data_IF_301178965719
#
_entry.id   IF_301178965719
#
_cell.length_a   1.000
_cell.length_b   1.000
_cell.length_c   1.000
_cell.angle_alpha   90.00
_cell.angle_beta   90.00
_cell.angle_gamma   90.00
#
_symmetry.space_group_name_H-M   'P 1'
#
loop_
_entity.id
_entity.type
_entity.pdbx_description
1 polymer ?
#
# COMPACT_ATOMS: atom_id res chain seq x y z
N UNK A 1 19.22 7.16 -24.23
CA UNK A 1 19.42 5.50 -24.10
C UNK A 1 20.88 5.58 -24.03
N UNK A 2 21.15 5.13 -25.22
CA UNK A 2 22.90 4.83 -25.15
C UNK A 2 23.48 5.64 -24.21
N UNK A 3 23.65 6.88 -24.00
CA UNK A 3 23.88 7.73 -23.15
C UNK A 3 24.16 7.05 -21.52
N UNK A 4 22.74 6.96 -21.15
CA UNK A 4 22.43 6.67 -19.95
C UNK A 4 23.07 5.17 -19.49
N UNK A 5 23.01 3.89 -20.56
CA UNK A 5 23.45 2.91 -20.61
C UNK A 5 24.73 2.62 -20.22
N UNK A 6 25.34 3.43 -21.03
CA UNK A 6 27.43 3.31 -21.84
C UNK A 6 27.51 1.73 -22.59
N UNK A 7 26.22 1.21 -22.75
CA UNK A 7 26.83 -0.37 -23.41
C UNK A 7 25.54 -0.68 -24.38
N UNK A 8 25.27 -2.31 -25.01
CA UNK A 8 24.77 -2.24 -25.20
C UNK A 8 24.17 -3.99 -25.08
N UNK A 9 24.10 -3.99 -24.15
CA UNK A 9 23.57 -4.97 -23.65
C UNK A 9 22.42 -5.20 -23.19
N UNK A 10 21.83 -6.59 -22.34
CA UNK A 10 20.56 -6.60 -22.60
C UNK A 10 19.67 -5.41 -21.73
N UNK A 11 20.07 -4.79 -20.99
CA UNK A 11 19.45 -3.81 -20.37
C UNK A 11 19.36 -2.69 -21.15
N UNK A 12 20.01 -2.34 -22.52
CA UNK A 12 19.62 -1.58 -23.46
C UNK A 12 18.67 -1.99 -23.94
N UNK A 13 19.18 -2.89 -24.80
CA UNK A 13 17.74 -3.85 -25.11
C UNK A 13 16.37 -3.76 -24.83
N UNK A 14 16.00 -3.96 -23.42
CA UNK A 14 14.83 -3.80 -23.08
C UNK A 14 14.53 -2.61 -22.71
N UNK A 15 15.27 -1.72 -22.27
CA UNK A 15 14.85 -0.33 -22.63
C UNK A 15 14.32 -0.09 -23.95
N UNK A 16 14.81 -0.16 -24.81
CA UNK A 16 14.53 0.23 -26.23
C UNK A 16 13.08 -0.55 -26.39
N UNK A 17 13.33 -1.86 -26.18
CA UNK A 17 12.01 -2.98 -26.43
C UNK A 17 10.80 -2.36 -25.77
N UNK A 18 10.78 -1.69 -24.44
CA UNK A 18 9.92 -1.16 -23.63
C UNK A 18 9.71 0.64 -24.42
N UNK A 19 10.29 0.83 -24.72
CA UNK A 19 9.91 2.43 -25.27
C UNK A 19 9.25 1.99 -26.89
N UNK A 20 9.73 1.12 -27.57
CA UNK A 20 9.05 1.00 -28.91
C UNK A 20 7.27 0.08 -28.25
N UNK A 21 7.06 -0.51 -27.11
CA UNK A 21 6.39 -0.94 -26.77
C UNK A 21 5.06 -0.19 -26.11
N UNK A 22 5.07 0.72 -26.02
CA UNK A 22 4.80 1.72 -25.06
C UNK A 22 4.38 3.03 -26.33
N UNK A 23 4.92 3.27 -27.37
CA UNK A 23 4.85 3.80 -28.54
C UNK A 23 4.00 3.35 -29.03
N UNK A 24 3.90 2.27 -29.77
CA UNK A 24 3.05 1.50 -30.19
C UNK A 24 1.60 1.29 -29.50
N UNK A 25 1.32 1.63 -28.20
CA UNK A 25 0.66 1.02 -27.30
C UNK A 25 -0.91 1.96 -28.26
N UNK A 26 -1.82 1.24 -28.66
CA UNK A 26 -3.13 1.66 -29.52
C UNK A 26 -4.01 2.22 -28.18
N UNK A 27 -3.85 1.75 -27.15
CA UNK A 27 -4.49 2.68 -25.74
C UNK A 27 -4.27 3.81 -25.38
N UNK A 28 -2.90 4.56 -25.75
CA UNK A 28 -2.32 5.62 -25.11
C UNK A 28 -1.37 5.85 -26.61
N UNK A 29 -2.60 6.54 -27.68
CA UNK A 29 -2.21 7.12 -28.47
C UNK A 29 -1.55 8.48 -28.41
N UNK A 30 -1.84 9.25 -27.28
CA UNK A 30 -1.45 10.58 -27.03
C UNK A 30 0.27 10.52 -26.61
N UNK A 31 0.69 9.61 -25.63
CA UNK A 31 2.34 9.66 -25.58
C UNK A 31 2.74 9.83 -27.20
N UNK A 32 2.31 9.01 -28.26
CA UNK A 32 3.05 9.08 -29.30
C UNK A 32 3.02 10.30 -29.94
N UNK A 33 1.86 10.95 -30.03
CA UNK A 33 1.73 12.43 -30.24
C UNK A 33 2.84 13.48 -29.51
N UNK A 34 2.52 13.57 -28.23
CA UNK A 34 3.00 14.20 -27.50
C UNK A 34 4.71 14.05 -27.49
N UNK A 35 4.88 12.99 -27.98
CA UNK A 35 6.60 12.81 -28.57
C UNK A 35 7.05 13.81 -29.82
N UNK A 36 5.84 13.09 -30.56
CA UNK A 36 5.91 13.74 -32.08
C UNK A 36 5.79 15.19 -32.37
N UNK A 37 5.45 15.79 -31.23
CA UNK A 37 5.15 17.28 -31.54
C UNK A 37 5.73 18.12 -30.22
N UNK A 38 6.96 17.16 -29.60
CA UNK A 38 7.86 17.78 -29.10
C UNK A 38 7.42 18.05 -27.77
N UNK A 39 6.38 17.92 -27.39
CA UNK A 39 5.34 18.06 -25.71
C UNK A 39 6.81 17.15 -24.97
N UNK A 40 7.00 15.89 -24.94
CA UNK A 40 8.08 14.90 -24.60
C UNK A 40 9.41 14.86 -25.42
N UNK A 41 10.42 15.54 -24.71
CA UNK A 41 11.81 15.33 -25.81
C UNK A 41 12.50 13.99 -25.60
N UNK A 42 13.40 13.88 -26.58
CA UNK A 42 13.70 12.43 -26.53
C UNK A 42 14.44 12.07 -26.01
N UNK A 43 15.38 13.25 -24.70
CA UNK A 43 15.99 12.49 -23.74
C UNK A 43 15.10 12.57 -22.47
N UNK A 44 13.55 13.51 -22.46
CA UNK A 44 12.82 12.79 -21.40
C UNK A 44 12.58 11.40 -21.67
N UNK A 45 11.71 11.00 -23.19
CA UNK A 45 11.32 9.82 -23.03
C UNK A 45 12.86 9.01 -22.73
N UNK A 46 13.97 9.23 -23.24
CA UNK A 46 14.91 8.07 -22.71
C UNK A 46 14.66 7.25 -21.66
N UNK A 47 14.95 8.20 -20.38
CA UNK A 47 14.84 7.99 -19.34
C UNK A 47 13.69 7.65 -18.42
N UNK A 48 12.50 8.04 -18.67
CA UNK A 48 11.12 7.99 -18.64
C UNK A 48 10.77 6.45 -18.08
N UNK A 49 10.22 6.24 -16.84
CA UNK A 49 9.65 5.00 -16.44
C UNK A 49 8.62 4.17 -16.52
N UNK A 50 8.29 2.94 -17.17
CA UNK A 50 7.08 2.31 -17.66
C UNK A 50 5.75 3.01 -17.28
N UNK A 51 6.09 3.33 -15.95
CA UNK A 51 4.61 3.76 -15.14
C UNK A 51 4.43 5.30 -15.94
N UNK A 52 5.51 5.71 -15.82
CA UNK A 52 5.48 7.07 -16.30
C UNK A 52 4.92 7.26 -17.97
N UNK A 53 5.37 6.43 -18.41
CA UNK A 53 4.92 6.63 -20.28
C UNK A 53 3.41 5.86 -20.11
N UNK A 54 2.56 5.41 -19.06
CA UNK A 54 0.96 4.64 -19.15
C UNK A 54 0.17 6.19 -20.03
N UNK A 55 -1.24 5.54 -20.15
CA UNK A 55 -2.01 6.71 -19.93
C UNK A 55 -2.75 7.00 -19.15
N UNK A 56 -2.69 8.43 -18.89
CA UNK A 56 -3.21 9.02 -17.51
C UNK A 56 -4.02 8.75 -17.03
N UNK A 57 -5.06 8.00 -17.32
CA UNK A 57 -5.83 6.79 -16.32
C UNK A 57 -5.56 5.66 -15.69
N UNK A 58 -4.55 5.03 -16.56
CA UNK A 58 -4.00 4.15 -15.99
C UNK A 58 -2.73 4.60 -14.26
N UNK A 59 -2.48 5.79 -14.81
CA UNK A 59 -1.79 6.45 -13.82
C UNK A 59 -2.21 7.24 -12.65
N UNK A 60 -3.64 7.15 -12.83
CA UNK A 60 -4.60 7.56 -11.77
C UNK A 60 -5.21 6.52 -11.03
N UNK A 61 -5.65 5.53 -11.43
CA UNK A 61 -5.79 4.47 -11.31
C UNK A 61 -4.60 3.38 -10.16
N UNK A 62 -3.60 3.37 -10.71
CA UNK A 62 -2.32 3.13 -10.10
C UNK A 62 -1.92 4.25 -8.74
N UNK A 63 -2.41 5.56 -9.07
CA UNK A 63 -2.49 6.65 -7.28
C UNK A 63 -3.48 6.09 -6.67
N UNK A 64 -4.01 5.69 -7.14
CA UNK A 64 -5.52 5.54 -6.28
C UNK A 64 -5.05 4.58 -5.59
N UNK A 65 -5.53 3.33 -6.16
CA UNK A 65 -5.10 1.88 -5.49
C UNK A 65 -3.30 2.14 -4.58
N UNK A 66 -2.42 2.66 -4.71
CA UNK A 66 -1.53 2.32 -4.04
C UNK A 66 -1.91 3.29 -2.88
N UNK A 67 -2.32 4.28 -2.95
CA UNK A 67 -3.18 5.46 -2.12
C UNK A 67 -3.62 4.52 -0.84
N UNK A 68 -4.41 3.45 -1.12
CA UNK A 68 -5.83 2.62 -0.78
C UNK A 68 -4.63 1.64 -0.30
N UNK A 69 -3.73 0.72 -0.92
CA UNK A 69 -2.80 0.00 0.03
C UNK A 69 -2.13 0.19 1.38
N UNK A 70 -1.30 1.71 1.33
CA UNK A 70 -0.90 2.20 1.88
C UNK A 70 -1.96 2.20 3.25
N UNK A 71 -3.06 2.91 2.69
CA UNK A 71 -3.99 3.16 3.83
C UNK A 71 -4.04 2.14 4.62
N UNK A 72 -4.47 0.98 4.42
CA UNK A 72 -5.04 -0.33 4.22
C UNK A 72 -3.80 -0.50 5.56
N UNK A 73 -3.07 -0.84 5.08
CA UNK A 73 -1.73 -1.20 5.46
C UNK A 73 -1.37 -0.69 7.05
N UNK A 74 -1.47 0.61 6.84
CA UNK A 74 -1.78 1.63 8.09
C UNK A 74 -2.39 1.38 9.37
N UNK A 75 -3.91 0.99 8.73
CA UNK A 75 -4.82 0.54 9.83
C UNK A 75 -4.34 -0.86 10.73
N UNK A 76 -3.73 -1.11 11.14
CA UNK A 76 -3.51 -2.22 12.34
C UNK A 76 -4.64 -2.54 13.02
N UNK A 77 -5.25 -3.25 12.95
CA UNK A 77 -6.09 -3.58 13.26
C UNK A 77 -5.83 -4.25 15.06
N UNK A 78 -6.15 -3.57 15.76
CA UNK A 78 -5.64 -3.98 17.40
C UNK A 78 -6.14 -5.27 17.58
N UNK A 79 -5.38 -6.30 17.67
CA UNK A 79 -5.97 -7.60 17.44
C UNK A 79 -6.69 -8.26 18.98
N UNK A 80 -7.64 -8.87 18.66
CA UNK A 80 -8.88 -9.32 19.75
C UNK A 80 -10.55 -8.39 19.27
N UNK A 81 -11.25 -9.18 20.32
CA UNK A 81 -12.32 -9.14 19.95
C UNK A 81 -12.62 -8.11 20.84
N UNK A 82 -12.82 -6.96 19.72
CA UNK A 82 -14.20 -6.02 20.59
C UNK A 82 -15.54 -6.06 21.27
N UNK A 83 -15.42 -5.50 22.14
CA UNK A 83 -16.79 -5.41 23.22
C UNK A 83 -16.54 -4.07 23.89
N UNK A 84 -18.17 -3.80 24.13
CA UNK A 84 -18.85 -2.37 25.19
C UNK A 84 -18.97 -3.16 26.42
N UNK A 85 -18.95 -4.49 26.77
CA UNK A 85 -18.99 -5.05 27.97
C UNK A 85 -18.22 -4.33 28.95
N UNK A 86 -17.17 -3.92 28.93
CA UNK A 86 -16.29 -3.80 30.60
C UNK A 86 -15.80 -2.28 29.92
N UNK A 87 -16.12 -1.22 31.08
CA UNK A 87 -15.83 -0.16 31.44
C UNK A 87 -15.22 0.26 31.33
N UNK A 88 -13.89 0.94 30.87
CA UNK A 88 -12.94 1.05 31.45
C UNK A 88 -12.54 1.76 32.87
N UNK A 89 -11.69 1.74 33.76
CA UNK A 89 -11.89 2.58 35.45
C UNK A 89 -10.88 3.90 35.23
N UNK A 90 -10.25 4.39 34.06
CA UNK A 90 -9.34 5.44 34.09
C UNK A 90 -10.04 6.46 33.11
N UNK A 91 -10.56 6.26 31.76
CA UNK A 91 -11.30 7.09 30.56
C UNK A 91 -12.73 6.79 31.12
N UNK A 92 -13.27 5.72 31.70
CA UNK A 92 -15.06 5.63 31.95
C UNK A 92 -15.58 5.62 30.49
N UNK A 93 -14.99 5.12 29.42
CA UNK A 93 -15.49 4.90 28.18
C UNK A 93 -15.29 2.68 27.88
N UNK A 94 -16.33 2.87 26.82
CA UNK A 94 -16.54 1.28 26.82
C UNK A 94 -15.93 0.87 25.77
N UNK A 95 -14.92 1.78 25.05
CA UNK A 95 -14.14 0.75 23.73
C UNK A 95 -13.05 -0.01 24.54
N UNK A 96 -13.76 -1.15 24.37
CA UNK A 96 -12.53 -2.11 25.22
C UNK A 96 -12.67 -3.37 23.99
N UNK A 97 -11.40 -3.79 24.12
CA UNK A 97 -10.43 -5.43 23.42
C UNK A 97 -10.52 -6.24 24.09
N UNK A 98 -11.48 -7.82 24.39
CA UNK A 98 -10.73 -8.83 25.09
C UNK A 98 -10.25 -9.84 24.38
N UNK A 99 -9.61 -10.67 25.25
CA UNK A 99 -9.08 -11.94 24.77
C UNK A 99 -8.82 -12.67 25.80
N UNK A 100 -9.11 -14.00 25.44
CA UNK A 100 -9.08 -14.84 26.46
C UNK A 100 -7.91 -15.73 26.30
N UNK A 101 -7.31 -15.93 27.36
CA UNK A 101 -5.82 -16.91 27.36
C UNK A 101 -6.35 -17.86 28.30
N UNK A 102 -6.21 -20.05 28.37
CA UNK A 102 -6.30 -20.31 29.49
C UNK A 102 -4.21 -20.25 30.21
N UNK A 103 -4.42 -19.20 30.67
CA UNK A 103 -3.34 -19.29 31.56
C UNK A 103 -2.17 -20.15 32.98
N UNK A 104 -3.43 -21.32 32.64
CA UNK A 104 -2.75 -22.26 33.96
C UNK A 104 -3.82 -23.77 33.70
N UNK A 105 -3.58 -24.53 34.41
CA UNK A 105 -3.99 -25.72 34.48
C UNK A 105 -5.35 -26.17 34.35
N UNK A 106 -5.95 -27.24 33.58
CA UNK A 106 -7.14 -27.55 32.66
C UNK A 106 -8.35 -27.19 33.41
N UNK A 107 -8.13 -27.27 34.45
CA UNK A 107 -8.97 -27.20 35.78
C UNK A 107 -9.46 -25.82 36.59
N UNK A 108 -8.41 -25.14 35.91
CA UNK A 108 -9.06 -23.47 35.85
C UNK A 108 -9.60 -22.84 35.02
N UNK A 109 -10.84 -21.90 34.60
CA UNK A 109 -11.20 -20.99 33.97
C UNK A 109 -10.37 -20.54 33.34
N UNK A 110 -10.48 -19.81 31.88
CA UNK A 110 -9.85 -18.80 31.28
C UNK A 110 -9.78 -17.62 31.52
N UNK A 111 -8.63 -17.11 31.69
CA UNK A 111 -8.58 -15.43 32.10
C UNK A 111 -8.86 -14.79 31.12
N UNK A 112 -9.48 -13.76 31.37
CA UNK A 112 -9.84 -12.83 30.20
C UNK A 112 -9.06 -11.57 30.28
N UNK A 113 -8.10 -11.35 29.16
CA UNK A 113 -7.45 -9.69 29.13
C UNK A 113 -8.14 -8.96 29.12
N UNK A 114 -8.50 -7.81 29.15
CA UNK A 114 -9.41 -6.57 28.43
C UNK A 114 -8.49 -5.33 28.41
N UNK A 115 -8.28 -4.55 27.44
CA UNK A 115 -7.82 -3.42 26.74
C UNK A 115 -8.14 -2.54 26.03
N UNK A 116 -8.51 -1.30 27.24
CA UNK A 116 -9.00 -0.15 26.76
C UNK A 116 -8.69 0.54 25.45
N UNK A 117 -9.16 0.75 24.34
CA UNK A 117 -8.78 1.76 23.67
C UNK A 117 -8.63 2.73 23.05
N UNK A 118 -8.96 3.53 24.14
CA UNK A 118 -9.20 4.83 24.24
C UNK A 118 -7.91 5.15 25.27
N UNK A 119 -7.58 4.75 25.75
CA UNK A 119 -6.49 5.44 26.89
C UNK A 119 -5.58 4.16 27.30
N UNK A 120 -5.29 3.24 26.64
CA UNK A 120 -4.10 1.43 26.51
C UNK A 120 -4.26 1.17 27.94
N UNK A 121 -5.45 1.79 28.51
CA UNK A 121 -5.32 0.56 30.04
C UNK A 121 -5.44 -1.03 30.17
N UNK A 122 -4.76 -1.41 30.81
CA UNK A 122 -4.96 -3.35 30.38
C UNK A 122 -5.38 -4.04 31.67
N UNK A 123 -6.28 -4.58 32.03
CA UNK A 123 -6.31 -5.51 33.55
C UNK A 123 -6.87 -7.18 33.13
N UNK A 124 -6.92 -7.61 33.89
CA UNK A 124 -7.35 -8.96 33.86
C UNK A 124 -9.20 -9.19 34.35
N UNK A 125 -9.59 -10.25 34.14
CA UNK A 125 -10.50 -10.53 35.16
C UNK A 125 -10.94 -11.69 35.11
N UNK A 126 -10.76 -11.99 36.02
CA UNK A 126 -10.79 -13.70 36.96
C UNK A 126 -12.63 -13.76 37.63
#
# INVERSE_FOLDING_TARGET
>A
IFRDVGNTDMKYKNRVRSRISNLKDAKNPELRRNVLCGAITPQQIAVMTSEEMASDELKEIRKAMTKEAIREHQMARTGGTQTDLFTCGKCRKKNCTYTQVQTRSSDEPMTTFVVCNECGNRWKVG
#
